data_IF_068431411242
#
_entry.id   IF_068431411242
#
_cell.length_a   1.000
_cell.length_b   1.000
_cell.length_c   1.000
_cell.angle_alpha   90.00
_cell.angle_beta   90.00
_cell.angle_gamma   90.00
#
_symmetry.space_group_name_H-M   'P 1'
#
loop_
_entity.id
_entity.type
_entity.pdbx_description
1 polymer ?
#
# COMPACT_ATOMS: atom_id res chain seq x y z
N UNK A 1 11.22 -65.43 19.69
CA UNK A 1 12.41 -65.91 21.01
C UNK A 1 11.55 -64.74 21.58
N UNK A 2 11.32 -65.63 23.11
CA UNK A 2 10.55 -64.85 24.28
C UNK A 2 10.91 -63.17 24.60
N UNK A 3 10.34 -62.61 25.34
CA UNK A 3 8.72 -62.79 25.76
C UNK A 3 8.02 -61.20 26.17
N UNK A 4 7.12 -61.45 26.83
CA UNK A 4 6.33 -60.74 27.61
C UNK A 4 6.37 -60.28 29.14
N UNK A 5 6.64 -59.18 29.91
CA UNK A 5 6.48 -58.54 30.92
C UNK A 5 5.22 -57.27 31.22
N UNK A 6 4.02 -57.67 31.55
CA UNK A 6 3.20 -56.70 32.58
C UNK A 6 4.14 -57.41 34.13
N UNK A 7 3.86 -56.36 35.04
CA UNK A 7 2.69 -55.88 36.20
C UNK A 7 3.08 -54.86 36.32
N UNK A 8 1.36 -54.15 36.53
CA UNK A 8 0.69 -54.36 38.25
C UNK A 8 1.15 -53.12 39.32
N UNK A 9 0.29 -52.38 39.34
CA UNK A 9 0.01 -52.12 40.91
C UNK A 9 -0.10 -50.89 41.78
N UNK A 10 -0.31 -50.55 42.16
CA UNK A 10 -1.06 -49.32 43.15
C UNK A 10 -0.80 -48.60 44.17
N UNK A 11 -1.14 -48.03 44.63
CA UNK A 11 -1.54 -46.56 45.79
C UNK A 11 -0.75 -45.80 46.21
N UNK A 12 -1.32 -44.61 46.05
CA UNK A 12 -1.97 -43.83 47.34
C UNK A 12 -1.30 -43.41 48.58
N UNK A 13 -0.79 -42.12 48.65
CA UNK A 13 -0.90 -41.65 50.29
C UNK A 13 -1.41 -39.58 49.35
N UNK A 14 -2.63 -39.13 50.89
CA UNK A 14 -2.69 -38.19 51.01
C UNK A 14 -1.75 -37.63 52.18
N UNK A 15 -1.64 -36.40 52.10
CA UNK A 15 -2.15 -35.93 53.10
C UNK A 15 -1.54 -34.54 53.02
N UNK A 16 -2.96 -33.14 53.28
CA UNK A 16 -3.05 -32.97 54.09
C UNK A 16 -1.72 -30.98 54.45
N UNK A 17 -2.55 -30.06 54.28
CA UNK A 17 -2.56 -28.78 54.93
C UNK A 17 -2.22 -28.53 55.95
N UNK A 18 -1.98 -27.02 55.66
CA UNK A 18 -1.42 -26.27 56.32
C UNK A 18 -2.11 -24.33 55.69
N UNK A 19 -3.11 -24.13 56.55
CA UNK A 19 -4.02 -23.03 56.47
C UNK A 19 -2.45 -21.89 56.83
N UNK A 20 -2.44 -20.75 56.50
CA UNK A 20 -2.42 -19.25 57.00
C UNK A 20 -3.58 -18.29 56.39
N UNK A 21 -4.39 -17.78 57.32
CA UNK A 21 -5.11 -16.49 57.58
C UNK A 21 -4.43 -15.41 56.89
N UNK A 22 -4.82 -13.90 56.66
CA UNK A 22 -5.64 -12.69 57.39
C UNK A 22 -5.37 -12.29 56.26
N UNK A 23 -6.79 -11.38 56.51
CA UNK A 23 -7.54 -9.95 56.67
C UNK A 23 -7.53 -8.64 56.10
N UNK A 24 -8.56 -8.10 55.59
CA UNK A 24 -8.65 -6.91 55.38
C UNK A 24 -7.80 -5.87 54.04
N UNK A 25 -8.81 -5.42 53.22
CA UNK A 25 -10.18 -4.02 53.67
C UNK A 25 -10.37 -3.78 52.47
N UNK A 26 -11.62 -3.18 52.36
CA UNK A 26 -12.27 -2.62 51.38
C UNK A 26 -12.05 -1.07 51.50
N UNK A 27 -11.89 -0.61 49.86
CA UNK A 27 -13.14 0.87 49.84
C UNK A 27 -12.30 1.50 48.31
N UNK A 28 -13.08 2.26 48.15
CA UNK A 28 -12.72 2.64 46.91
C UNK A 28 -12.78 3.14 45.47
N UNK A 29 -13.86 2.59 44.94
CA UNK A 29 -14.41 4.13 43.71
C UNK A 29 -13.51 5.04 43.53
N UNK A 30 -13.06 4.74 42.32
CA UNK A 30 -12.47 5.91 41.26
C UNK A 30 -13.41 5.63 40.21
N UNK A 31 -14.37 6.44 39.31
CA UNK A 31 -14.69 6.76 38.25
C UNK A 31 -13.79 7.09 37.63
N UNK A 32 -13.12 6.94 36.51
CA UNK A 32 -12.83 7.43 35.40
C UNK A 32 -13.91 7.40 34.35
N UNK A 33 -14.33 8.71 34.35
CA UNK A 33 -14.66 9.51 32.98
C UNK A 33 -13.85 9.25 31.65
N UNK A 34 -14.15 8.48 30.45
CA UNK A 34 -13.24 9.00 29.13
C UNK A 34 -13.53 10.19 28.83
N UNK A 35 -12.30 10.91 28.58
CA UNK A 35 -12.80 11.93 27.77
C UNK A 35 -13.02 11.55 26.09
N UNK A 36 -13.96 11.97 25.69
CA UNK A 36 -14.74 11.86 24.59
C UNK A 36 -14.15 12.71 23.74
N UNK A 37 -13.63 12.55 22.87
CA UNK A 37 -13.07 13.45 21.35
C UNK A 37 -14.43 14.06 20.91
N UNK A 38 -14.70 15.78 21.34
CA UNK A 38 -16.30 16.32 21.04
C UNK A 38 -15.83 17.61 21.25
N UNK A 39 -15.15 18.42 20.51
CA UNK A 39 -15.15 19.70 20.98
C UNK A 39 -15.97 20.52 19.93
N UNK A 40 -17.10 21.28 20.99
CA UNK A 40 -17.96 21.56 20.82
C UNK A 40 -17.43 23.15 20.39
N UNK A 41 -18.08 23.62 19.88
CA UNK A 41 -17.83 24.90 18.92
C UNK A 41 -18.76 26.16 19.84
N UNK A 42 -18.31 26.95 20.05
CA UNK A 42 -18.92 28.27 20.05
C UNK A 42 -19.40 29.07 18.98
N UNK A 43 -20.75 29.16 19.29
CA UNK A 43 -21.13 29.89 17.86
C UNK A 43 -20.86 31.47 17.99
N UNK A 44 -20.43 32.05 16.85
CA UNK A 44 -21.01 33.64 16.62
C UNK A 44 -20.99 33.65 15.02
N UNK A 45 -22.17 33.73 15.35
CA UNK A 45 -23.10 34.23 13.81
C UNK A 45 -22.17 35.18 13.16
N UNK A 46 -21.75 34.65 11.83
CA UNK A 46 -21.46 35.43 10.74
C UNK A 46 -21.99 34.46 9.59
N UNK A 47 -22.65 35.25 9.02
CA UNK A 47 -23.65 34.53 7.43
C UNK A 47 -22.88 33.56 6.49
N UNK A 48 -22.98 33.03 6.32
CA UNK A 48 -23.17 31.43 4.97
C UNK A 48 -21.92 32.20 3.89
N UNK A 49 -20.77 31.93 3.89
CA UNK A 49 -20.24 31.48 2.54
C UNK A 49 -19.72 29.83 2.80
N UNK A 50 -20.40 29.43 1.48
CA UNK A 50 -20.05 28.09 1.81
C UNK A 50 -18.16 27.70 1.11
N UNK A 51 -17.59 27.39 2.74
CA UNK A 51 -15.94 27.34 2.17
C UNK A 51 -15.51 25.72 1.44
N UNK A 52 -15.16 25.83 -0.05
CA UNK A 52 -14.50 25.04 -0.74
C UNK A 52 -13.29 23.69 0.15
N UNK A 53 -12.98 24.14 1.08
CA UNK A 53 -11.49 23.72 2.32
C UNK A 53 -11.45 22.50 2.56
N UNK A 54 -12.42 21.93 2.40
CA UNK A 54 -12.76 20.11 3.16
C UNK A 54 -12.66 18.91 1.82
N UNK A 55 -12.62 19.11 0.63
CA UNK A 55 -12.77 17.82 -0.42
C UNK A 55 -11.43 17.66 -0.74
N UNK A 56 -11.36 16.53 -0.63
CA UNK A 56 -10.05 15.64 -0.54
C UNK A 56 -10.39 14.61 -1.75
N UNK A 57 -9.69 15.08 -3.40
CA UNK A 57 -9.59 14.71 -4.73
C UNK A 57 -8.37 13.96 -5.37
N UNK A 58 -8.52 13.53 -5.88
CA UNK A 58 -7.29 12.99 -6.84
C UNK A 58 -7.59 11.96 -8.09
N UNK A 59 -7.22 11.86 -8.87
CA UNK A 59 -6.93 10.55 -10.02
C UNK A 59 -5.79 9.75 -10.16
N UNK A 60 -6.27 8.12 -10.05
CA UNK A 60 -5.11 7.40 -10.13
C UNK A 60 -5.15 6.56 -11.07
N UNK A 61 -4.62 5.85 -11.27
CA UNK A 61 -4.58 4.43 -12.31
C UNK A 61 -3.77 3.23 -11.73
N UNK A 62 -4.04 2.06 -12.53
CA UNK A 62 -3.31 0.72 -12.12
C UNK A 62 -3.28 0.11 -13.36
N UNK A 63 -1.61 0.20 -13.64
CA UNK A 63 -1.60 -0.63 -15.06
C UNK A 63 -1.04 -1.94 -14.57
N UNK A 64 -1.23 -2.94 -15.28
CA UNK A 64 -0.67 -4.69 -14.90
C UNK A 64 0.45 -4.49 -15.96
N UNK A 65 1.42 -5.06 -15.55
CA UNK A 65 2.57 -4.91 -15.69
C UNK A 65 2.80 -6.24 -16.63
N UNK A 66 3.56 -6.60 -17.81
CA UNK A 66 3.65 -7.86 -18.41
C UNK A 66 5.09 -8.27 -18.73
N UNK A 67 5.09 -9.29 -18.26
CA UNK A 67 6.48 -9.87 -17.65
C UNK A 67 7.23 -11.14 -18.79
N UNK A 68 8.24 -11.03 -19.52
CA UNK A 68 8.83 -12.14 -19.93
C UNK A 68 10.13 -12.02 -18.96
N UNK A 69 10.36 -13.24 -18.42
CA UNK A 69 11.91 -13.24 -17.48
C UNK A 69 12.58 -14.14 -18.03
N UNK A 70 12.80 -14.56 -19.68
CA UNK A 70 13.39 -15.63 -20.08
C UNK A 70 13.38 -15.07 -21.63
N UNK A 71 13.74 -13.50 -21.88
CA UNK A 71 14.09 -13.80 -23.48
C UNK A 71 14.40 -13.77 -24.38
N UNK A 72 15.42 -14.85 -24.26
CA UNK A 72 16.70 -15.39 -24.96
C UNK A 72 16.86 -16.80 -25.10
N UNK A 73 15.73 -17.60 -24.68
CA UNK A 73 16.43 -19.65 -24.70
C UNK A 73 16.81 -19.67 -26.40
N UNK A 74 16.84 -19.06 -27.12
CA UNK A 74 17.56 -19.49 -28.50
C UNK A 74 18.95 -19.10 -28.47
N UNK A 75 19.60 -18.46 -27.80
CA UNK A 75 21.03 -18.13 -27.89
C UNK A 75 22.23 -18.30 -26.86
N UNK A 76 21.80 -20.14 -26.51
CA UNK A 76 22.83 -20.51 -25.52
C UNK A 76 23.53 -20.46 -24.16
N UNK A 77 23.31 -18.83 -23.94
CA UNK A 77 23.38 -18.31 -22.68
C UNK A 77 22.19 -18.71 -21.72
N UNK A 78 22.24 -18.88 -20.92
CA UNK A 78 20.83 -18.88 -19.86
C UNK A 78 20.79 -17.67 -19.43
N UNK A 79 19.91 -16.50 -19.28
CA UNK A 79 19.72 -15.52 -19.02
C UNK A 79 18.91 -15.83 -17.81
N UNK A 80 19.77 -16.21 -16.90
CA UNK A 80 18.83 -16.50 -15.60
C UNK A 80 17.94 -15.74 -15.15
N UNK A 81 16.84 -16.59 -14.85
CA UNK A 81 15.75 -15.79 -14.08
C UNK A 81 16.21 -14.96 -13.16
N UNK A 82 15.80 -13.63 -12.88
CA UNK A 82 16.19 -12.60 -11.70
C UNK A 82 15.99 -13.25 -9.74
N UNK A 83 16.71 -14.21 -9.38
CA UNK A 83 16.71 -14.36 -7.83
C UNK A 83 17.55 -13.86 -7.09
N UNK A 84 16.66 -13.87 -6.09
CA UNK A 84 17.63 -13.46 -4.53
C UNK A 84 18.01 -14.30 -4.13
N UNK A 85 19.03 -14.27 -2.76
CA UNK A 85 19.68 -15.42 -2.48
C UNK A 85 18.96 -16.51 -1.78
N UNK A 86 17.92 -16.38 -1.69
CA UNK A 86 16.88 -17.89 -1.14
C UNK A 86 16.40 -18.33 -2.86
N UNK A 87 17.00 -18.25 -3.80
CA UNK A 87 15.88 -18.41 -4.94
C UNK A 87 14.90 -18.38 -5.33
N UNK A 88 14.03 -17.10 -4.24
CA UNK A 88 12.77 -16.36 -4.51
C UNK A 88 12.84 -15.89 -6.22
N UNK A 89 12.25 -15.80 -7.33
CA UNK A 89 12.05 -15.10 -8.30
C UNK A 89 12.04 -13.53 -8.02
N UNK A 90 12.51 -12.82 -8.49
CA UNK A 90 12.00 -11.33 -8.35
C UNK A 90 12.05 -10.80 -9.66
N UNK A 91 11.33 -9.40 -9.26
CA UNK A 91 10.73 -7.79 -10.86
C UNK A 91 12.01 -8.12 -11.57
N UNK A 92 11.53 -7.74 -12.59
CA UNK A 92 12.62 -7.84 -14.06
C UNK A 92 13.26 -6.57 -13.37
N UNK A 93 14.90 -7.04 -13.65
CA UNK A 93 15.94 -6.19 -13.84
C UNK A 93 16.26 -5.10 -14.84
N UNK A 94 15.24 -5.34 -16.11
CA UNK A 94 15.70 -4.70 -17.22
C UNK A 94 14.25 -4.75 -17.57
N UNK A 95 14.82 -2.88 -18.29
CA UNK A 95 13.19 -2.70 -18.95
C UNK A 95 12.54 -3.45 -20.29
N UNK A 96 13.77 -4.18 -20.96
CA UNK A 96 13.69 -5.01 -21.83
C UNK A 96 12.72 -6.84 -21.58
N UNK A 97 12.84 -6.65 -20.74
CA UNK A 97 12.01 -8.00 -19.59
C UNK A 97 10.50 -7.14 -19.50
N UNK A 98 10.35 -6.38 -19.58
CA UNK A 98 8.58 -5.90 -19.53
C UNK A 98 8.01 -5.73 -21.06
N UNK A 99 6.95 -6.41 -21.59
CA UNK A 99 6.59 -6.75 -22.58
C UNK A 99 5.53 -5.82 -23.17
N UNK A 100 4.66 -5.28 -22.37
CA UNK A 100 3.69 -4.74 -22.06
C UNK A 100 2.68 -4.39 -21.29
N UNK A 101 1.77 -2.92 -20.92
CA UNK A 101 0.96 -3.07 -19.54
C UNK A 101 -0.29 -3.47 -19.88
N UNK A 102 -1.39 -3.59 -19.14
CA UNK A 102 -2.66 -4.14 -19.39
C UNK A 102 -2.98 -2.90 -18.85
N UNK A 103 -3.74 -1.48 -19.66
CA UNK A 103 -4.23 -0.68 -18.84
C UNK A 103 -5.09 -0.09 -18.61
N UNK A 104 -5.27 0.30 -17.11
CA UNK A 104 -6.53 -0.02 -16.21
C UNK A 104 -7.59 1.36 -16.64
N UNK A 105 -8.37 1.45 -15.88
CA UNK A 105 -9.27 2.57 -15.85
C UNK A 105 -8.85 3.37 -14.99
N UNK A 106 -8.69 4.98 -15.73
CA UNK A 106 -8.79 6.23 -14.46
C UNK A 106 -9.70 5.85 -13.96
N UNK A 107 -9.66 6.42 -12.25
CA UNK A 107 -10.50 6.57 -11.41
C UNK A 107 -9.97 7.87 -10.82
N UNK A 108 -11.20 8.48 -9.87
CA UNK A 108 -11.58 9.55 -9.41
C UNK A 108 -11.52 9.25 -8.12
N UNK A 109 -10.92 9.33 -6.73
CA UNK A 109 -11.22 9.49 -5.36
C UNK A 109 -11.87 10.98 -4.82
N UNK A 110 -13.16 11.10 -4.32
CA UNK A 110 -13.36 11.91 -3.82
C UNK A 110 -13.81 11.97 -2.66
N UNK A 111 -13.24 12.18 -1.40
CA UNK A 111 -13.97 12.14 -0.12
C UNK A 111 -14.21 10.96 0.51
N UNK A 112 -13.49 9.70 -0.13
CA UNK A 112 -13.89 8.46 0.30
C UNK A 112 -14.54 7.37 -0.87
N UNK A 113 -15.09 8.07 -2.41
CA UNK A 113 -15.78 7.96 -3.08
C UNK A 113 -15.03 7.35 -4.17
N UNK A 114 -14.78 6.36 -5.06
CA UNK A 114 -13.73 5.99 -5.96
C UNK A 114 -14.94 6.23 -7.11
N UNK A 115 -14.82 6.65 -8.37
CA UNK A 115 -15.51 6.52 -9.75
C UNK A 115 -14.77 6.43 -10.92
N UNK A 116 -14.96 6.11 -12.17
CA UNK A 116 -14.15 6.04 -13.15
C UNK A 116 -14.02 7.46 -13.35
N UNK A 117 -13.06 7.93 -14.09
CA UNK A 117 -12.99 9.59 -14.63
C UNK A 117 -12.78 9.41 -16.27
N UNK A 118 -14.26 9.02 -16.47
CA UNK A 118 -14.28 8.89 -18.16
C UNK A 118 -13.75 9.83 -19.10
N UNK A 119 -13.16 11.22 -18.39
CA UNK A 119 -12.56 12.14 -19.37
C UNK A 119 -10.93 12.16 -19.52
N UNK A 120 -10.36 11.16 -18.40
CA UNK A 120 -8.94 10.53 -18.40
C UNK A 120 -8.69 9.59 -19.00
N UNK A 121 -7.30 9.60 -19.48
CA UNK A 121 -6.98 8.10 -19.75
C UNK A 121 -5.31 7.82 -20.01
N UNK A 122 -4.90 6.46 -19.89
CA UNK A 122 -3.51 6.26 -20.11
C UNK A 122 -3.04 6.58 -21.11
N UNK A 123 -1.86 7.39 -21.40
CA UNK A 123 -1.55 8.13 -22.48
C UNK A 123 0.42 7.35 -22.25
N UNK A 124 1.37 6.23 -23.04
CA UNK A 124 2.09 6.13 -23.56
C UNK A 124 2.75 6.15 -25.20
N UNK A 125 3.02 7.39 -25.37
CA UNK A 125 3.80 7.03 -26.46
C UNK A 125 4.38 5.83 -27.18
N UNK A 126 5.23 6.08 -26.50
CA UNK A 126 6.54 4.76 -26.95
C UNK A 126 7.37 3.55 -25.93
N UNK A 127 6.49 2.50 -25.62
CA UNK A 127 7.10 1.34 -25.07
C UNK A 127 8.38 1.53 -24.07
N UNK A 128 8.63 1.27 -23.03
CA UNK A 128 10.02 1.14 -22.68
C UNK A 128 11.33 2.57 -23.08
N UNK A 129 10.43 3.35 -23.98
CA UNK A 129 11.13 5.04 -23.56
C UNK A 129 10.76 5.75 -23.30
N UNK A 130 9.30 6.09 -23.06
CA UNK A 130 9.13 7.15 -22.54
C UNK A 130 7.72 6.83 -21.76
N UNK A 131 7.75 7.69 -19.73
CA UNK A 131 6.90 7.47 -19.25
C UNK A 131 5.63 7.84 -19.78
N UNK A 132 4.98 6.72 -19.07
CA UNK A 132 3.33 6.89 -19.24
C UNK A 132 2.77 8.01 -18.44
N UNK A 133 1.35 8.19 -18.44
CA UNK A 133 0.83 9.15 -17.90
C UNK A 133 -0.71 9.17 -17.90
N UNK A 134 -1.42 9.52 -17.39
CA UNK A 134 -2.59 10.01 -17.23
C UNK A 134 -3.21 11.07 -17.84
N UNK A 135 -3.72 11.00 -19.13
CA UNK A 135 -4.07 12.74 -19.89
C UNK A 135 -5.32 13.20 -19.75
N UNK A 136 -5.78 14.04 -19.93
CA UNK A 136 -7.37 14.38 -20.23
C UNK A 136 -7.53 14.00 -21.67
N UNK A 137 -8.81 14.06 -21.47
CA UNK A 137 -9.28 13.74 -23.27
C UNK A 137 -10.59 14.88 -23.41
N UNK A 138 -10.59 15.54 -24.44
CA UNK A 138 -11.64 16.24 -24.90
C UNK A 138 -12.90 15.14 -25.07
N UNK A 139 -14.34 15.76 -24.33
CA UNK A 139 -14.99 14.67 -24.54
C UNK A 139 -15.98 14.59 -26.03
N UNK A 140 -15.43 15.27 -26.66
CA UNK A 140 -16.32 15.49 -28.37
C UNK A 140 -15.51 15.02 -29.33
N UNK A 141 -14.26 15.23 -28.95
CA UNK A 141 -12.95 14.83 -30.01
C UNK A 141 -12.20 13.45 -29.82
N UNK A 142 -12.47 13.25 -28.55
CA UNK A 142 -11.50 12.25 -28.06
C UNK A 142 -10.09 12.49 -27.59
N UNK A 143 -9.51 13.88 -28.01
CA UNK A 143 -7.85 13.93 -28.75
C UNK A 143 -7.76 14.67 -27.20
N UNK A 144 -6.46 14.48 -26.71
CA UNK A 144 -5.39 14.86 -25.53
C UNK A 144 -5.43 16.24 -25.87
N UNK A 145 -6.64 17.16 -24.60
CA UNK A 145 -6.40 18.57 -24.37
C UNK A 145 -5.81 19.03 -22.85
N UNK A 146 -5.00 18.20 -22.45
CA UNK A 146 -4.29 18.49 -20.92
C UNK A 146 -3.67 17.03 -20.30
N UNK A 147 -2.39 17.53 -19.43
CA UNK A 147 -2.01 16.99 -18.46
C UNK A 147 -2.62 17.28 -16.89
N UNK A 148 -2.63 16.04 -15.97
CA UNK A 148 -3.05 16.58 -14.92
C UNK A 148 -1.81 16.88 -14.00
N UNK A 149 -1.61 17.17 -13.14
CA UNK A 149 -0.34 17.90 -12.77
C UNK A 149 -0.25 16.00 -11.52
N UNK A 150 1.27 15.48 -11.98
CA UNK A 150 1.70 14.31 -10.88
C UNK A 150 1.95 14.79 -9.41
N UNK A 151 1.33 13.81 -8.57
CA UNK A 151 1.26 14.08 -6.84
C UNK A 151 2.81 13.95 -6.73
N UNK A 152 4.05 14.62 -6.95
CA UNK A 152 5.09 14.32 -6.45
C UNK A 152 5.45 15.36 -5.52
N UNK A 153 5.60 14.59 -4.26
CA UNK A 153 5.92 15.52 -2.70
C UNK A 153 7.01 15.06 -2.24
N UNK A 154 7.63 15.75 -1.22
CA UNK A 154 8.47 15.84 0.07
C UNK A 154 9.03 14.10 0.00
N UNK A 155 8.03 13.26 0.12
CA UNK A 155 7.69 12.21 0.93
C UNK A 155 7.71 10.97 -0.10
N UNK A 156 7.77 11.39 -1.65
CA UNK A 156 7.71 10.38 -2.91
C UNK A 156 7.25 10.68 -3.69
N UNK A 157 7.46 10.10 -5.04
CA UNK A 157 6.81 10.36 -6.42
C UNK A 157 5.55 9.44 -6.53
N UNK A 158 4.84 10.36 -7.38
CA UNK A 158 3.58 10.44 -8.25
C UNK A 158 3.37 8.55 -8.99
N UNK A 159 4.66 8.20 -9.01
CA UNK A 159 4.65 7.22 -9.91
C UNK A 159 5.35 6.07 -8.92
N UNK A 160 4.68 4.79 -9.05
CA UNK A 160 5.37 3.43 -8.53
C UNK A 160 5.12 2.20 -9.43
N UNK A 161 6.06 1.55 -8.74
CA UNK A 161 5.91 0.43 -9.54
C UNK A 161 6.07 -0.47 -8.47
N UNK A 162 5.32 -1.66 -8.41
CA UNK A 162 5.34 -2.99 -7.37
C UNK A 162 5.14 -4.03 -7.57
N UNK A 163 5.67 -5.05 -6.91
CA UNK A 163 5.23 -6.42 -7.39
C UNK A 163 5.40 -7.45 -6.18
N UNK A 164 4.40 -8.36 -6.15
CA UNK A 164 4.28 -9.64 -5.64
C UNK A 164 5.44 -10.47 -6.36
N UNK A 165 6.28 -11.33 -4.82
CA UNK A 165 7.14 -12.41 -5.86
C UNK A 165 6.76 -13.77 -5.33
N UNK A 166 6.84 -13.56 -3.99
CA UNK A 166 6.65 -15.02 -3.58
C UNK A 166 5.81 -14.93 -2.20
N UNK A 167 5.61 -15.83 -1.50
CA UNK A 167 5.30 -15.87 -0.19
C UNK A 167 6.31 -15.50 0.80
N UNK A 168 7.84 -16.00 0.58
CA UNK A 168 8.69 -15.41 1.27
C UNK A 168 9.39 -14.17 0.84
N UNK A 169 9.52 -13.57 -0.22
CA UNK A 169 9.79 -12.05 -1.19
C UNK A 169 8.19 -11.28 -1.11
N UNK A 170 7.77 -10.81 -0.06
CA UNK A 170 6.44 -10.90 -0.05
C UNK A 170 5.86 -9.38 -1.73
N UNK A 171 6.28 -8.60 -1.11
CA UNK A 171 5.91 -7.31 -1.89
C UNK A 171 7.64 -6.43 -2.24
N UNK A 172 8.16 -6.24 -3.07
CA UNK A 172 8.76 -5.67 -3.69
C UNK A 172 8.37 -3.98 -4.49
N UNK A 173 9.08 -2.96 -4.17
CA UNK A 173 8.50 -1.82 -4.49
C UNK A 173 9.50 -0.82 -5.23
N UNK A 174 9.43 0.17 -6.27
CA UNK A 174 10.28 1.10 -6.37
C UNK A 174 9.27 2.30 -6.83
N UNK A 175 10.62 3.18 -6.96
CA UNK A 175 9.96 5.33 -6.72
C UNK A 175 9.66 5.57 -8.01
N UNK A 176 9.56 4.83 -9.21
CA UNK A 176 9.58 4.80 -10.36
C UNK A 176 8.97 3.95 -11.07
N UNK A 177 9.03 4.13 -12.63
CA UNK A 177 8.09 3.51 -13.62
C UNK A 177 9.70 2.13 -13.54
N UNK A 178 9.34 1.18 -13.36
CA UNK A 178 10.81 0.29 -13.64
C UNK A 178 10.81 -0.59 -15.34
N UNK A 179 10.04 -0.06 -16.26
CA UNK A 179 9.61 -0.32 -17.61
C UNK A 179 10.70 0.90 -18.09
N UNK A 180 11.38 1.61 -17.84
CA UNK A 180 12.40 2.84 -18.50
C UNK A 180 13.81 2.61 -18.28
N UNK A 181 14.35 1.64 -16.93
CA UNK A 181 15.84 1.66 -17.05
C UNK A 181 16.26 0.15 -16.31
N UNK A 182 17.22 0.08 -15.84
CA UNK A 182 18.18 -1.02 -15.22
C UNK A 182 17.76 -0.86 -13.73
N UNK A 183 16.92 -1.70 -13.21
CA UNK A 183 16.55 -2.09 -11.49
C UNK A 183 17.47 -2.97 -10.89
N UNK A 184 17.81 -2.81 -10.25
CA UNK A 184 18.36 -3.64 -8.99
C UNK A 184 17.66 -3.53 -7.70
N UNK A 185 18.42 -4.61 -6.80
CA UNK A 185 18.00 -4.21 -5.11
C UNK A 185 19.09 -4.32 -4.50
N UNK A 186 18.21 -2.77 -4.14
CA UNK A 186 19.51 -2.54 -3.22
C UNK A 186 20.19 -2.75 -1.95
N UNK A 187 21.25 -3.74 -1.86
CA UNK A 187 21.78 -4.04 -1.13
C UNK A 187 22.08 -3.15 -0.16
N UNK A 188 21.77 -2.93 1.11
CA UNK A 188 22.17 -1.69 2.27
C UNK A 188 23.48 -1.56 2.80
N UNK A 189 24.59 -1.63 1.45
CA UNK A 189 26.31 -1.87 1.50
C UNK A 189 26.15 -0.62 1.62
N UNK A 190 27.31 -0.56 2.26
CA UNK A 190 28.02 1.27 2.33
C UNK A 190 28.60 1.22 0.62
N UNK A 191 28.75 0.54 -0.05
CA UNK A 191 29.56 0.55 -1.23
C UNK A 191 28.61 0.61 -2.29
N UNK A 192 27.30 0.46 -1.76
CA UNK A 192 26.13 0.76 -2.95
C UNK A 192 25.83 2.68 -3.13
N UNK A 193 26.60 3.27 -2.60
CA UNK A 193 26.15 4.77 -2.56
C UNK A 193 26.97 5.16 -4.14
N UNK A 194 27.53 4.67 -4.75
CA UNK A 194 28.18 4.94 -5.88
C UNK A 194 27.90 4.28 -6.85
N UNK A 195 26.29 4.24 -7.57
CA UNK A 195 25.74 3.88 -8.48
C UNK A 195 25.28 4.90 -9.22
N UNK A 196 26.10 6.12 -10.12
CA UNK A 196 26.22 7.09 -11.07
C UNK A 196 25.31 6.14 -12.30
N UNK A 197 23.76 7.12 -12.31
CA UNK A 197 23.36 6.03 -13.81
C UNK A 197 21.56 6.32 -13.43
N UNK A 198 20.83 5.90 -14.28
CA UNK A 198 19.43 5.63 -14.57
C UNK A 198 19.11 4.42 -13.81
N UNK A 199 19.33 3.99 -12.62
CA UNK A 199 19.37 2.49 -12.04
C UNK A 199 18.58 2.68 -11.28
N UNK A 200 17.23 2.54 -11.31
CA UNK A 200 16.01 2.21 -10.83
C UNK A 200 16.31 1.06 -9.10
N UNK A 201 15.69 1.71 -8.04
CA UNK A 201 16.12 0.86 -6.91
C UNK A 201 14.65 -0.07 -6.94
N UNK A 202 14.74 -0.91 -6.33
CA UNK A 202 13.67 -2.43 -5.94
C UNK A 202 14.27 -1.87 -4.50
N UNK A 203 13.31 -2.21 -3.56
CA UNK A 203 13.17 -1.95 -2.19
C UNK A 203 12.04 -3.05 -1.65
N UNK A 204 11.92 -3.19 -0.71
CA UNK A 204 11.34 -4.72 0.08
C UNK A 204 10.38 -3.22 0.52
N UNK A 205 8.84 -3.85 0.73
CA UNK A 205 7.99 -2.84 1.32
C UNK A 205 8.22 -2.45 2.82
N UNK A 206 8.72 -1.27 3.67
CA UNK A 206 8.70 -0.96 4.18
C UNK A 206 7.39 0.07 5.21
N UNK A 207 7.37 0.07 6.53
CA UNK A 207 6.69 0.76 7.11
C UNK A 207 7.37 2.11 8.23
N UNK A 208 6.94 3.25 7.88
CA UNK A 208 7.24 4.27 8.93
C UNK A 208 7.13 3.82 10.03
N UNK A 209 7.68 3.84 11.43
CA UNK A 209 7.27 4.55 12.61
C UNK A 209 5.96 5.81 12.23
N UNK A 210 5.11 5.61 12.63
CA UNK A 210 4.24 7.15 13.43
C UNK A 210 5.32 7.71 14.54
N UNK A 211 6.25 8.63 14.11
CA UNK A 211 7.53 8.69 14.90
C UNK A 211 7.14 9.52 16.32
N UNK A 212 7.81 9.64 17.07
CA UNK A 212 7.33 10.40 18.15
C UNK A 212 6.92 11.34 18.22
N UNK A 213 5.90 11.39 18.91
CA UNK A 213 4.85 12.31 18.65
C UNK A 213 4.03 12.49 17.52
N UNK A 214 3.71 11.24 16.44
CA UNK A 214 3.17 11.13 15.87
C UNK A 214 1.68 10.89 16.23
N UNK A 215 0.75 11.79 16.04
CA UNK A 215 -0.78 12.11 16.09
C UNK A 215 -1.59 10.93 16.07
N UNK A 216 -0.89 9.33 14.92
CA UNK A 216 -2.16 8.59 14.94
C UNK A 216 -1.25 6.90 15.44
N UNK A 217 -0.83 6.81 16.80
CA UNK A 217 -0.96 5.50 17.22
C UNK A 217 -1.74 4.31 16.16
N UNK A 218 -0.83 3.20 16.32
CA UNK A 218 -1.73 2.12 15.52
C UNK A 218 -1.75 1.99 14.16
N UNK A 219 -1.49 3.20 13.63
CA UNK A 219 -1.70 3.30 11.92
C UNK A 219 -0.45 2.93 11.13
N UNK A 220 -0.21 2.27 10.35
CA UNK A 220 0.89 1.63 9.48
C UNK A 220 1.00 2.27 8.09
N UNK A 221 2.31 3.50 8.23
CA UNK A 221 2.92 3.85 7.04
C UNK A 221 3.39 3.49 6.10
N UNK A 222 2.88 3.16 4.69
CA UNK A 222 4.13 2.36 3.98
C UNK A 222 4.40 3.44 3.15
N UNK A 223 6.14 2.90 2.83
CA UNK A 223 7.38 3.85 2.61
C UNK A 223 8.09 2.77 1.56
N UNK A 224 8.27 3.15 0.27
CA UNK A 224 8.74 2.69 -0.94
C UNK A 224 10.13 2.85 -0.51
N UNK A 225 11.19 3.59 -0.21
CA UNK A 225 12.33 4.21 0.10
C UNK A 225 13.61 3.00 0.63
N UNK A 226 12.77 2.21 1.13
CA UNK A 226 13.26 1.02 2.22
C UNK A 226 13.50 1.34 3.43
N UNK A 227 13.03 2.57 4.16
CA UNK A 227 13.32 3.24 5.65
C UNK A 227 12.50 2.50 6.30
N UNK A 228 12.62 2.06 7.61
CA UNK A 228 11.72 2.05 8.46
C UNK A 228 11.74 0.49 8.90
N UNK A 229 10.24 0.20 9.20
CA UNK A 229 10.40 -1.48 10.13
C UNK A 229 9.31 -1.94 9.18
N UNK A 230 10.24 -3.29 8.97
CA UNK A 230 9.40 -4.31 7.94
C UNK A 230 8.06 -5.27 8.79
N UNK A 231 7.69 -4.48 9.41
CA UNK A 231 6.19 -4.91 10.14
C UNK A 231 5.37 -3.76 9.95
N UNK A 232 4.14 -4.36 9.86
CA UNK A 232 2.88 -3.03 10.23
C UNK A 232 2.47 -2.64 11.63
N UNK A 233 1.85 -1.53 11.46
CA UNK A 233 1.84 -1.05 13.45
C UNK A 233 0.17 -1.21 13.61
N UNK A 234 0.42 -1.74 15.11
CA UNK A 234 -1.03 -2.19 15.68
C UNK A 234 -1.30 -3.62 15.78
N UNK A 235 -2.05 -4.53 16.45
CA UNK A 235 -2.36 -5.67 16.41
C UNK A 235 -3.69 -5.86 15.89
N UNK A 236 -3.53 -6.97 15.10
CA UNK A 236 -4.57 -7.61 14.29
C UNK A 236 -5.44 -6.81 13.33
N UNK A 237 -4.89 -6.07 12.57
CA UNK A 237 -5.41 -5.39 11.66
C UNK A 237 -6.12 -6.27 10.70
N UNK A 238 -7.58 -6.06 10.46
CA UNK A 238 -8.49 -6.25 9.15
C UNK A 238 -8.62 -6.67 8.39
N UNK A 239 -7.60 -5.43 7.68
CA UNK A 239 -7.38 -5.89 6.17
C UNK A 239 -5.97 -6.45 5.59
N UNK A 240 -5.55 -6.83 6.56
CA UNK A 240 -4.18 -7.91 6.46
C UNK A 240 -5.09 -9.18 7.02
N UNK A 241 -4.74 -10.41 5.88
CA UNK A 241 -3.68 -10.60 5.09
C UNK A 241 -3.83 -10.02 3.57
N UNK A 242 -5.24 -9.20 3.46
CA UNK A 242 -5.41 -8.95 2.07
C UNK A 242 -4.38 -8.26 1.29
N UNK A 243 -4.40 -7.16 1.92
CA UNK A 243 -3.49 -5.89 1.54
C UNK A 243 -1.41 -6.05 1.38
N UNK A 244 -1.73 -6.93 2.71
CA UNK A 244 -0.28 -6.79 3.04
C UNK A 244 -0.22 -8.29 3.95
N UNK A 245 0.72 -9.28 3.16
CA UNK A 245 1.33 -10.51 3.76
C UNK A 245 1.43 -10.65 4.80
N UNK A 246 1.15 -11.59 5.66
CA UNK A 246 1.26 -12.02 6.89
C UNK A 246 2.72 -12.12 7.72
N UNK A 247 3.83 -11.98 6.45
CA UNK A 247 4.60 -12.03 7.27
C UNK A 247 5.44 -10.85 7.85
N UNK A 248 4.48 -9.59 7.22
CA UNK A 248 4.79 -8.18 7.27
C UNK A 248 3.67 -7.99 9.15
N UNK A 249 3.35 -9.44 9.64
CA UNK A 249 2.86 -9.26 10.76
C UNK A 249 3.71 -8.41 12.39
N UNK A 250 3.13 -7.52 12.71
CA UNK A 250 4.00 -7.06 14.29
C UNK A 250 3.81 -8.32 15.33
N UNK A 251 5.34 -8.73 15.77
CA UNK A 251 5.20 -10.26 16.52
C UNK A 251 6.10 -9.66 18.30
N UNK A 252 6.17 -8.20 18.18
CA UNK A 252 7.09 -7.57 19.30
C UNK A 252 6.02 -8.05 20.67
N UNK A 253 6.75 -8.45 21.13
CA UNK A 253 6.59 -8.79 22.74
C UNK A 253 5.79 -7.46 23.29
N UNK A 254 5.26 -6.84 24.25
CA UNK A 254 4.90 -6.12 24.52
C UNK A 254 2.87 -5.25 24.53
N UNK A 255 2.87 -4.09 25.06
CA UNK A 255 1.55 -3.56 24.96
C UNK A 255 1.76 -2.15 23.23
N UNK A 256 1.19 -3.61 22.23
CA UNK A 256 1.33 -2.94 20.97
C UNK A 256 -0.57 -2.53 20.70
N UNK A 257 0.04 -1.08 20.27
CA UNK A 257 -1.65 -0.47 19.88
C UNK A 257 -2.34 -1.35 18.94
N UNK A 258 -4.29 -0.91 19.40
CA UNK A 258 -4.92 -1.56 18.66
C UNK A 258 -4.71 -0.92 16.87
N UNK A 259 -4.41 -1.40 15.75
CA UNK A 259 -4.45 -1.30 14.26
C UNK A 259 -5.25 -0.31 14.21
N UNK A 260 -5.15 0.88 13.49
CA UNK A 260 -6.11 1.82 13.23
C UNK A 260 -6.44 1.98 11.32
N UNK A 261 -5.34 1.38 10.70
CA UNK A 261 -5.39 1.65 9.25
C UNK A 261 -3.95 1.19 9.12
N UNK A 262 -3.83 1.55 7.52
CA UNK A 262 -2.81 1.52 6.80
C UNK A 262 -3.15 3.18 5.82
N UNK A 263 -1.74 3.68 5.88
CA UNK A 263 -1.37 4.78 5.05
C UNK A 263 -0.12 5.13 4.42
N UNK A 264 0.20 6.31 4.69
CA UNK A 264 1.56 6.63 3.62
C UNK A 264 1.62 6.73 2.02
N UNK A 265 2.32 6.31 1.38
CA UNK A 265 2.85 6.70 -0.14
C UNK A 265 1.33 6.30 -1.09
N UNK A 266 0.65 7.15 -1.49
CA UNK A 266 -0.81 6.63 -1.84
C UNK A 266 -0.72 5.57 -3.07
N UNK A 267 0.37 5.93 -4.24
CA UNK A 267 1.12 4.60 -4.95
C UNK A 267 1.05 3.63 -4.71
N UNK A 268 2.12 3.29 -3.65
CA UNK A 268 2.36 2.24 -3.23
C UNK A 268 0.71 1.35 -2.84
N UNK A 269 0.01 2.19 -1.48
CA UNK A 269 -1.34 1.87 -1.22
C UNK A 269 -2.03 1.01 -2.26
N UNK A 270 -2.72 2.24 -3.03
CA UNK A 270 -3.34 1.28 -4.15
C UNK A 270 -2.66 0.42 -4.92
N UNK A 271 -1.39 0.56 -5.00
CA UNK A 271 -0.74 -0.90 -5.78
C UNK A 271 -1.36 -2.47 -4.55
N UNK A 272 -1.38 -2.54 -3.27
CA UNK A 272 -1.09 -2.99 -2.51
C UNK A 272 -2.80 -3.36 -2.89
N UNK A 273 -3.79 -2.76 -2.82
CA UNK A 273 -5.15 -3.12 -3.11
C UNK A 273 -5.30 -3.56 -4.59
N UNK A 274 -4.51 -3.42 -5.58
CA UNK A 274 -4.75 -4.02 -7.10
C UNK A 274 -4.28 -5.41 -6.74
N UNK A 275 -3.68 -5.78 -6.12
CA UNK A 275 -2.98 -7.24 -5.81
C UNK A 275 -4.80 -8.30 -5.92
N UNK A 276 -5.47 -7.77 -5.19
CA UNK A 276 -7.08 -8.51 -4.92
C UNK A 276 -8.05 -8.11 -6.27
N UNK A 277 -7.89 -7.48 -7.23
CA UNK A 277 -7.79 -7.99 -8.99
C UNK A 277 -7.28 -9.43 -9.69
N UNK A 278 -8.40 -9.36 -10.33
CA UNK A 278 -7.78 -10.86 -11.65
C UNK A 278 -6.66 -10.10 -12.40
N UNK A 279 -6.08 -10.83 -12.58
CA UNK A 279 -5.31 -10.78 -13.97
C UNK A 279 -5.96 -9.76 -15.16
N UNK A 280 -6.00 -9.06 -15.60
CA UNK A 280 -6.10 -8.18 -16.63
C UNK A 280 -7.56 -7.54 -16.42
N UNK A 281 -8.18 -7.65 -15.41
CA UNK A 281 -9.11 -6.70 -14.74
C UNK A 281 -8.76 -6.30 -13.32
N UNK A 282 -7.94 -5.25 -12.83
CA UNK A 282 -7.58 -5.11 -11.73
C UNK A 282 -8.20 -3.79 -11.53
N UNK A 283 -9.11 -3.42 -12.50
CA UNK A 283 -9.77 -2.54 -12.34
C UNK A 283 -11.31 -3.43 -11.17
N UNK A 284 -11.78 -3.85 -11.09
CA UNK A 284 -12.34 -4.61 -10.98
C UNK A 284 -12.57 -4.36 -9.09
N UNK A 285 -11.22 -4.41 -8.38
CA UNK A 285 -10.92 -4.21 -7.22
C UNK A 285 -11.81 -2.63 -6.66
N UNK A 286 -11.88 -1.51 -7.75
CA UNK A 286 -12.00 -0.31 -7.43
C UNK A 286 -13.28 -0.14 -7.90
N UNK A 287 -14.21 -0.72 -9.05
CA UNK A 287 -15.45 -0.47 -9.42
C UNK A 287 -16.04 -1.25 -8.65
N UNK A 288 -15.79 -2.61 -8.24
CA UNK A 288 -17.10 -3.06 -6.79
C UNK A 288 -16.87 -2.57 -5.56
N UNK A 289 -16.53 -1.17 -5.46
CA UNK A 289 -16.45 -0.72 -4.09
C UNK A 289 -15.96 -1.28 -3.09
N UNK A 290 -14.72 -2.53 -3.23
CA UNK A 290 -13.88 -2.81 -2.07
C UNK A 290 -13.27 -1.80 -1.23
N UNK A 291 -12.96 -0.72 -1.95
CA UNK A 291 -12.65 0.80 -1.39
C UNK A 291 -13.49 1.43 -1.24
N UNK A 292 -14.02 1.93 0.06
CA UNK A 292 -15.58 2.71 -0.08
C UNK A 292 -15.56 3.88 1.56
N UNK A 293 -15.37 5.33 1.60
CA UNK A 293 -14.90 6.02 2.57
C UNK A 293 -13.73 5.52 3.67
N UNK A 294 -12.81 5.47 2.85
CA UNK A 294 -11.46 5.00 3.53
C UNK A 294 -11.33 3.62 4.10
N UNK A 295 -12.60 2.97 4.04
CA UNK A 295 -12.93 1.25 4.45
C UNK A 295 -12.52 0.61 3.39
N UNK A 296 -12.06 -0.60 4.18
CA UNK A 296 -11.26 -2.00 3.26
C UNK A 296 -12.19 -2.68 3.42
N UNK A 297 -13.14 -3.64 2.54
CA UNK A 297 -14.40 -4.47 2.76
C UNK A 297 -13.68 -5.65 1.89
N UNK A 298 -12.13 -5.40 1.10
CA UNK A 298 -12.17 -7.02 0.51
C UNK A 298 -11.93 -7.99 1.52
N UNK A 299 -12.09 -9.29 0.78
CA UNK A 299 -11.52 -10.45 2.04
C UNK A 299 -10.86 -10.60 2.78
N UNK A 300 -10.95 -10.92 3.97
CA UNK A 300 -9.88 -11.27 5.01
C UNK A 300 -8.83 -12.38 4.59
N UNK A 301 -8.45 -12.91 3.39
CA UNK A 301 -7.40 -14.03 2.36
C UNK A 301 -6.96 -13.02 2.00
N UNK A 302 -5.57 -14.24 1.76
CA UNK A 302 -4.20 -12.89 0.89
C UNK A 302 -5.36 -13.20 -0.65
N UNK A 303 -4.53 -12.75 -1.79
CA UNK A 303 -5.47 -12.00 -2.99
C UNK A 303 -4.97 -13.76 -3.04
N UNK A 304 -5.71 -13.47 -4.48
CA UNK A 304 -5.67 -15.26 -4.84
C UNK A 304 -5.01 -15.49 -6.41
N UNK A 305 -4.52 -14.03 -6.88
CA UNK A 305 -3.55 -14.25 -7.94
C UNK A 305 -2.14 -13.55 -7.65
N UNK A 306 -1.56 -13.74 -6.53
CA UNK A 306 -0.28 -13.41 -6.48
C UNK A 306 0.39 -15.17 -6.37
N UNK A 307 1.79 -14.76 -6.77
CA UNK A 307 2.74 -16.17 -6.79
C UNK A 307 2.32 -16.77 -5.55
N UNK A 308 2.28 -18.14 -5.64
CA UNK A 308 2.20 -19.33 -4.44
C UNK A 308 3.74 -20.10 -4.27
N UNK A 309 4.68 -19.85 -5.46
CA UNK A 309 6.32 -20.66 -5.17
C UNK A 309 6.56 -19.39 -5.28
N UNK A 310 8.37 -20.04 -4.76
CA UNK A 310 9.29 -19.20 -5.15
C UNK A 310 9.52 -18.95 -6.75
N UNK A 311 9.45 -19.99 -7.14
CA UNK A 311 10.04 -19.74 -8.94
C UNK A 311 8.53 -19.49 -9.87
N UNK A 312 7.30 -19.18 -9.13
CA UNK A 312 6.14 -18.29 -9.99
C UNK A 312 6.82 -16.59 -10.61
N UNK A 313 5.93 -16.33 -11.50
CA UNK A 313 6.75 -15.35 -12.21
C UNK A 313 5.69 -14.27 -11.03
N UNK A 314 6.51 -13.08 -10.85
CA UNK A 314 5.98 -11.97 -10.15
C UNK A 314 4.66 -11.42 -10.83
N UNK A 315 4.27 -11.04 -10.12
CA UNK A 315 3.15 -10.10 -10.47
C UNK A 315 3.21 -8.98 -10.05
N UNK A 316 3.10 -7.78 -10.94
CA UNK A 316 3.58 -6.24 -10.69
C UNK A 316 2.51 -5.11 -11.58
N UNK A 317 2.57 -4.24 -11.25
CA UNK A 317 1.79 -3.04 -11.49
C UNK A 317 2.39 -1.65 -11.56
N UNK A 318 2.14 -0.81 -12.02
CA UNK A 318 2.84 0.21 -12.61
C UNK A 318 1.39 1.57 -12.10
N UNK A 319 1.54 2.03 -11.36
CA UNK A 319 0.80 3.01 -10.49
C UNK A 319 0.84 4.26 -10.23
N UNK A 320 0.00 5.28 -10.74
CA UNK A 320 0.48 6.77 -10.57
C UNK A 320 -0.92 7.42 -10.00
N UNK A 321 -0.73 8.47 -9.62
CA UNK A 321 -1.55 9.66 -8.87
C UNK A 321 -1.15 10.76 -9.25
N UNK A 322 -2.03 11.63 -9.45
CA UNK A 322 -2.28 12.99 -9.93
C UNK A 322 -3.19 13.42 -9.31
N UNK A 323 -2.86 14.71 -9.35
CA UNK A 323 -3.54 15.85 -8.66
C UNK A 323 -5.24 15.94 -9.34
N UNK A 324 -6.15 16.30 -8.49
CA UNK A 324 -7.29 16.70 -8.95
C UNK A 324 -7.96 18.00 -8.79
N UNK A 325 -7.43 18.70 -9.77
CA UNK A 325 -7.57 20.70 -9.38
C UNK A 325 -8.80 20.78 -10.29
N UNK A 326 -9.21 20.47 -10.85
CA UNK A 326 -10.18 20.84 -11.55
C UNK A 326 -11.48 20.83 -11.14
N UNK A 327 -12.59 22.14 -10.78
CA UNK A 327 -13.52 21.97 -10.26
C UNK A 327 -15.13 21.71 -11.07
N UNK A 328 -15.04 19.91 -10.97
CA UNK A 328 -16.42 20.08 -11.97
C UNK A 328 -16.08 19.89 -13.58
N UNK A 329 -17.48 19.82 -13.82
CA UNK A 329 -17.94 19.83 -15.64
C UNK A 329 -17.26 21.53 -15.39
N UNK A 330 -16.85 22.36 -15.02
CA UNK A 330 -15.94 23.46 -15.65
C UNK A 330 -14.87 23.71 -16.80
N UNK A 331 -14.70 24.31 -18.02
CA UNK A 331 -13.69 24.43 -18.72
C UNK A 331 -12.49 24.54 -17.72
N UNK A 332 -10.96 23.86 -18.39
CA UNK A 332 -9.55 23.97 -17.52
C UNK A 332 -9.13 25.53 -17.66
N UNK A 333 -9.71 26.43 -16.84
CA UNK A 333 -9.17 27.80 -17.37
C UNK A 333 -8.29 27.70 -15.40
N UNK A 334 -7.41 28.46 -15.43
CA UNK A 334 -6.42 28.84 -14.17
C UNK A 334 -7.86 29.18 -12.91
N UNK A 335 -9.15 30.12 -13.62
CA UNK A 335 -9.69 30.66 -12.53
C UNK A 335 -10.57 29.72 -12.23
N UNK A 336 -10.88 28.71 -12.67
CA UNK A 336 -11.60 27.22 -12.44
C UNK A 336 -11.01 26.21 -11.44
N UNK A 337 -10.15 26.38 -11.48
CA UNK A 337 -9.20 25.53 -11.10
C UNK A 337 -8.83 25.63 -9.40
N UNK A 338 -8.89 24.74 -8.52
CA UNK A 338 -8.10 24.73 -7.11
C UNK A 338 -6.57 24.86 -7.74
N UNK A 339 -6.56 25.78 -6.62
CA UNK A 339 -4.84 26.33 -6.64
C UNK A 339 -4.11 24.62 -6.24
N UNK A 340 -3.23 23.91 -6.83
CA UNK A 340 -2.54 23.44 -6.88
C UNK A 340 -1.56 22.99 -5.29
N UNK A 341 -1.55 23.80 -4.90
CA UNK A 341 -0.84 24.12 -3.18
C UNK A 341 -2.04 23.24 -2.10
N UNK A 342 -3.67 23.39 -2.96
CA UNK A 342 -4.45 23.73 -1.73
C UNK A 342 -4.60 22.06 -2.07
N UNK A 343 -4.29 21.66 -3.37
CA UNK A 343 -4.91 20.18 -3.77
C UNK A 343 -3.87 19.71 -2.92
N UNK A 344 -2.37 19.58 -3.14
CA UNK A 344 -1.07 19.08 -2.45
C UNK A 344 -1.64 18.88 -0.59
N UNK A 345 -1.47 19.86 -0.34
CA UNK A 345 -1.87 19.91 0.74
C UNK A 345 -3.25 19.02 1.32
N UNK A 346 -3.84 18.81 0.91
CA UNK A 346 -5.59 18.10 1.17
C UNK A 346 -4.83 16.64 0.91
N UNK A 347 -4.16 16.20 -0.27
CA UNK A 347 -3.87 14.53 -0.25
C UNK A 347 -2.34 14.56 0.76
N UNK A 348 -1.95 15.22 0.95
CA UNK A 348 -0.53 14.97 2.30
C UNK A 348 -1.20 15.01 3.36
N UNK A 349 -2.37 15.74 3.89
CA UNK A 349 -3.04 15.53 4.93
C UNK A 349 -3.66 14.09 5.13
N UNK A 350 -4.17 13.38 3.88
CA UNK A 350 -5.02 12.30 3.28
C UNK A 350 -3.77 10.83 3.10
N UNK A 351 -2.47 11.60 3.19
CA UNK A 351 -1.28 10.37 3.19
C UNK A 351 -0.94 10.34 4.66
N UNK A 352 -0.74 11.42 5.24
CA UNK A 352 0.21 11.42 6.41
C UNK A 352 -0.80 11.70 7.74
N UNK A 353 -1.52 12.58 7.66
CA UNK A 353 -2.32 12.41 8.99
C UNK A 353 -3.82 11.26 9.26
N UNK A 354 -4.57 11.12 8.22
CA UNK A 354 -5.96 10.61 8.47
C UNK A 354 -5.03 8.93 7.58
N UNK A 355 -6.03 7.78 8.51
CA UNK A 355 -5.80 6.64 7.66
C UNK A 355 -6.68 6.87 5.86
N UNK A 356 -6.23 6.25 5.04
CA UNK A 356 -6.36 6.04 3.84
C UNK A 356 -7.06 4.48 3.93
N UNK A 357 -6.71 3.89 4.71
CA UNK A 357 -7.65 2.60 4.66
C UNK A 357 -7.62 2.43 6.49
N UNK A 358 -9.20 2.04 6.84
CA UNK A 358 -9.72 2.06 8.39
C UNK A 358 -9.86 0.84 8.73
N UNK A 359 -9.70 0.22 9.73
CA UNK A 359 -10.01 -0.48 10.07
C UNK A 359 -11.93 -0.83 10.87
#
# INVERSE_FOLDING_TARGET
>A
MFGAFKPTGSKSNRHASSSFSSHHKSSHSHRHTNPNCSSTSTVTHVSSFFSPASTTSFLFIVNELQINLEPNRAAGSDPSVPRDQWTNTMPPQLATAYTSETIGTVFRYTNGIITPAQNYAWYRPVWNRTPGRIVRLDPNTNTINGYPIPYDNQWGPSTQTIFSCSPHLPIIVSETDATLGTAFMRRYCPCDRHYEGNYIPWNVLHFEPGGEGSSCPGVSFVNATAAGYTFVMGKDPSWMPSLVPMSYRNSRSGEIPESRGLSGQLPTVIGLMAFQGQPEHVDNVFLNGKWHENRWTGTSHAPRHVPKGGDERPRGFLVQVCLDNLQGNMPDHEENNLPTEVCMANLERLEWRDALVRD
#
